data_IF_704524814733
#
_entry.id   IF_704524814733
#
_cell.length_a   1.000
_cell.length_b   1.000
_cell.length_c   1.000
_cell.angle_alpha   90.00
_cell.angle_beta   90.00
_cell.angle_gamma   90.00
#
_symmetry.space_group_name_H-M   'P 1'
#
loop_
_entity.id
_entity.type
_entity.pdbx_description
1 polymer ?
#
# COMPACT_ATOMS: atom_id res chain seq x y z
N UNK A 1 27.78 18.67 14.40
CA UNK A 1 27.97 16.99 13.56
C UNK A 1 27.67 17.50 12.33
N UNK A 2 28.09 17.04 10.81
CA UNK A 2 28.10 17.58 9.61
C UNK A 2 26.68 16.63 9.19
N UNK A 3 25.66 16.84 9.05
CA UNK A 3 25.02 16.01 8.02
C UNK A 3 25.60 15.86 6.54
N UNK A 4 26.12 14.48 6.34
CA UNK A 4 26.85 14.05 5.02
C UNK A 4 25.45 14.24 4.26
N UNK A 5 25.10 14.87 3.41
CA UNK A 5 23.78 14.73 1.90
C UNK A 5 24.31 13.39 1.58
N UNK A 6 23.79 12.26 1.79
CA UNK A 6 24.39 10.86 1.10
C UNK A 6 23.63 10.61 -0.46
N UNK A 7 25.38 10.72 -0.82
CA UNK A 7 25.56 10.52 -2.49
C UNK A 7 24.82 9.44 -2.52
N UNK A 8 23.85 9.13 -3.08
CA UNK A 8 23.19 7.95 -2.60
C UNK A 8 24.08 6.97 -4.28
N UNK A 9 24.63 6.48 -4.60
CA UNK A 9 24.47 5.94 -5.76
C UNK A 9 24.07 4.72 -6.30
N UNK A 10 23.09 4.53 -6.85
CA UNK A 10 21.97 3.74 -7.10
C UNK A 10 22.18 3.26 -8.42
N UNK A 11 23.23 2.11 -8.67
CA UNK A 11 23.43 1.42 -9.96
C UNK A 11 23.39 -0.03 -10.14
N UNK A 12 22.51 -0.17 -9.00
CA UNK A 12 21.93 -1.34 -8.78
C UNK A 12 20.71 -1.83 -9.72
N UNK A 13 20.12 -2.22 -10.75
CA UNK A 13 18.82 -2.15 -11.11
C UNK A 13 17.49 -3.10 -10.35
N UNK A 14 16.60 -2.54 -10.45
CA UNK A 14 15.67 -2.63 -10.09
C UNK A 14 14.90 -4.02 -10.18
N UNK A 15 14.41 -5.02 -9.73
CA UNK A 15 13.62 -6.13 -9.88
C UNK A 15 13.11 -6.52 -11.73
N UNK A 16 13.29 -7.41 -11.98
CA UNK A 16 12.78 -7.95 -13.25
C UNK A 16 11.30 -7.90 -13.13
N UNK A 17 10.45 -6.99 -13.87
CA UNK A 17 9.07 -7.14 -13.68
C UNK A 17 8.57 -8.55 -13.30
N UNK A 18 8.90 -9.30 -14.85
CA UNK A 18 8.65 -10.68 -14.89
C UNK A 18 8.87 -11.71 -14.26
N UNK A 19 10.01 -11.47 -13.02
CA UNK A 19 10.03 -12.25 -11.70
C UNK A 19 9.24 -12.47 -11.05
N UNK A 20 9.05 -13.38 -10.22
CA UNK A 20 7.86 -13.45 -9.00
C UNK A 20 7.91 -12.08 -8.09
N UNK A 21 8.82 -11.78 -7.85
CA UNK A 21 8.84 -10.47 -7.13
C UNK A 21 8.34 -9.15 -7.55
N UNK A 22 8.27 -9.52 -8.99
CA UNK A 22 8.10 -8.23 -9.80
C UNK A 22 6.67 -8.31 -9.91
N UNK A 23 5.88 -8.88 -10.35
CA UNK A 23 4.31 -9.35 -10.28
C UNK A 23 3.92 -9.18 -9.04
N UNK A 24 4.83 -9.79 -8.10
CA UNK A 24 4.71 -9.69 -6.90
C UNK A 24 4.01 -8.20 -6.00
N UNK A 25 4.63 -7.23 -7.02
CA UNK A 25 5.26 -5.67 -6.62
C UNK A 25 3.91 -5.43 -7.59
N UNK A 26 3.40 -5.80 -8.63
CA UNK A 26 2.77 -4.98 -9.42
C UNK A 26 1.19 -4.87 -8.25
N UNK A 27 0.78 -5.96 -7.38
CA UNK A 27 0.08 -6.16 -6.88
C UNK A 27 -0.58 -4.59 -5.87
N UNK A 28 0.66 -3.90 -5.31
CA UNK A 28 1.07 -3.18 -4.93
C UNK A 28 1.06 -2.26 -5.13
N UNK A 29 1.05 -1.85 -6.71
CA UNK A 29 1.28 -0.50 -7.39
C UNK A 29 1.36 0.73 -7.21
N UNK A 30 1.79 1.75 -6.34
CA UNK A 30 1.30 3.25 -6.12
C UNK A 30 0.72 3.49 -7.54
N UNK A 31 -0.73 4.63 -7.58
CA UNK A 31 -0.74 5.72 -8.86
C UNK A 31 -0.27 6.92 -7.99
N UNK A 32 -0.13 7.90 -9.40
CA UNK A 32 0.82 9.22 -8.74
C UNK A 32 -0.06 10.11 -7.69
N UNK A 33 -1.46 9.99 -7.58
CA UNK A 33 -1.55 10.45 -6.53
C UNK A 33 -1.58 9.84 -4.95
N UNK A 34 -1.22 8.55 -4.76
CA UNK A 34 -0.68 8.48 -3.50
C UNK A 34 0.95 8.16 -3.32
N UNK A 35 1.59 8.22 -4.38
CA UNK A 35 3.15 8.79 -3.87
C UNK A 35 3.34 10.35 -3.76
N UNK A 36 2.17 11.30 -4.48
CA UNK A 36 2.46 12.32 -4.11
C UNK A 36 1.62 12.52 -2.74
N UNK A 37 0.44 12.55 -2.25
CA UNK A 37 0.26 12.04 -1.16
C UNK A 37 1.43 11.13 0.28
N UNK A 38 2.03 10.79 -0.49
CA UNK A 38 2.84 9.78 0.55
C UNK A 38 4.32 10.80 1.23
N UNK A 39 4.63 11.74 -0.20
CA UNK A 39 5.58 12.69 -0.10
C UNK A 39 5.48 13.83 0.62
N UNK A 40 4.11 13.96 0.91
CA UNK A 40 3.68 15.28 1.93
C UNK A 40 3.48 14.54 3.30
N UNK A 41 3.24 13.05 3.64
CA UNK A 41 3.06 12.68 4.32
C UNK A 41 4.16 11.96 5.65
N UNK A 42 5.60 12.14 4.34
CA UNK A 42 6.45 11.99 5.29
C UNK A 42 7.26 12.67 5.83
N UNK A 43 6.65 14.15 5.28
CA UNK A 43 6.85 15.58 5.88
C UNK A 43 6.63 15.67 7.69
N UNK A 44 5.15 14.97 7.67
CA UNK A 44 4.53 15.12 9.09
C UNK A 44 4.90 13.94 9.91
N UNK A 45 5.92 12.48 9.31
CA UNK A 45 5.89 11.43 9.48
C UNK A 45 7.38 12.16 10.66
N UNK A 46 9.01 12.69 9.60
CA UNK A 46 9.83 13.28 9.99
C UNK A 46 9.19 14.47 10.91
N UNK A 47 8.86 15.56 10.93
CA UNK A 47 8.40 16.46 12.05
C UNK A 47 7.91 15.76 13.52
N UNK A 48 6.48 14.65 13.59
CA UNK A 48 6.07 14.29 14.25
C UNK A 48 7.33 13.48 15.42
N UNK A 49 8.38 12.75 14.84
CA UNK A 49 9.19 12.20 15.33
C UNK A 49 10.31 13.33 15.95
N UNK A 50 10.88 14.32 15.20
CA UNK A 50 11.65 15.27 15.86
C UNK A 50 11.02 16.33 17.13
N UNK A 51 10.07 16.13 16.96
CA UNK A 51 9.06 16.74 18.33
C UNK A 51 9.08 15.82 19.48
N UNK A 52 8.58 14.45 18.97
CA UNK A 52 8.64 13.38 20.48
C UNK A 52 9.81 13.09 20.68
N UNK A 53 10.85 13.24 20.13
CA UNK A 53 12.13 12.76 20.24
C UNK A 53 12.55 13.79 21.32
N UNK A 54 12.59 15.59 20.67
CA UNK A 54 13.05 16.51 21.30
C UNK A 54 12.69 16.29 23.01
N UNK A 55 10.84 16.26 22.87
CA UNK A 55 10.70 16.43 24.24
C UNK A 55 10.93 15.59 25.26
N UNK A 56 10.95 14.20 24.53
CA UNK A 56 11.76 13.43 25.69
C UNK A 56 13.34 13.52 26.10
N UNK A 57 14.01 14.18 25.25
CA UNK A 57 15.29 14.38 25.26
C UNK A 57 15.28 15.43 26.46
N UNK A 58 14.69 16.76 26.18
CA UNK A 58 14.41 17.34 27.09
C UNK A 58 13.70 16.86 28.37
N UNK A 59 12.69 16.37 28.72
CA UNK A 59 12.57 15.97 29.72
C UNK A 59 13.28 14.37 30.59
N UNK A 60 13.78 13.70 30.12
CA UNK A 60 15.36 13.13 30.75
C UNK A 60 16.27 14.00 30.65
N UNK A 61 16.29 15.03 30.49
CA UNK A 61 17.70 15.91 31.25
C UNK A 61 16.83 16.67 32.48
N UNK A 62 15.43 16.82 32.65
CA UNK A 62 14.84 17.04 33.91
C UNK A 62 14.47 15.99 35.13
N UNK A 63 14.53 14.57 34.61
CA UNK A 63 14.42 13.64 35.71
C UNK A 63 15.07 12.60 35.69
N UNK A 64 15.73 12.35 36.86
CA UNK A 64 17.01 11.49 36.80
C UNK A 64 16.83 9.92 36.99
N UNK A 65 15.28 9.56 36.43
CA UNK A 65 15.10 8.37 36.97
C UNK A 65 14.70 6.99 35.88
N UNK A 66 15.57 6.98 35.21
CA UNK A 66 14.98 5.25 33.70
C UNK A 66 14.41 4.81 33.84
N UNK A 67 13.08 4.83 34.11
CA UNK A 67 11.95 4.07 34.15
C UNK A 67 11.24 4.01 32.11
N UNK A 68 11.38 3.09 31.43
CA UNK A 68 11.52 3.23 30.12
C UNK A 68 9.65 2.95 30.06
N UNK A 69 9.07 2.01 31.03
CA UNK A 69 7.89 1.98 30.60
C UNK A 69 6.46 3.46 30.91
N UNK A 70 6.94 4.03 31.48
CA UNK A 70 6.44 5.81 31.72
C UNK A 70 7.08 6.50 30.64
N UNK A 71 8.16 6.45 30.11
CA UNK A 71 8.21 6.67 28.71
C UNK A 71 7.50 6.82 27.60
N UNK A 72 7.11 5.05 27.21
CA UNK A 72 6.56 4.71 26.50
C UNK A 72 4.99 4.76 26.30
N UNK A 73 4.59 4.68 27.60
CA UNK A 73 3.06 5.36 27.12
C UNK A 73 2.95 6.73 26.94
N UNK A 74 3.82 7.64 27.84
CA UNK A 74 3.80 8.82 27.26
C UNK A 74 4.18 9.41 26.34
N UNK A 75 5.07 8.40 25.23
CA UNK A 75 5.01 8.91 24.02
C UNK A 75 4.28 8.18 23.00
N UNK A 76 3.24 7.77 23.49
CA UNK A 76 2.01 7.22 22.41
C UNK A 76 0.96 7.94 22.74
N UNK A 77 0.50 8.71 23.98
CA UNK A 77 -0.10 9.59 24.39
C UNK A 77 0.42 10.95 23.82
N UNK A 78 1.22 11.27 23.84
CA UNK A 78 1.60 12.39 23.21
C UNK A 78 1.75 12.30 21.28
N UNK A 79 2.24 10.99 21.31
CA UNK A 79 1.23 10.82 19.50
C UNK A 79 0.38 11.27 18.96
N UNK A 80 -0.42 10.82 19.90
CA UNK A 80 -2.02 11.00 19.76
C UNK A 80 -2.38 12.32 19.68
N UNK A 81 -1.83 13.11 20.96
CA UNK A 81 -2.08 14.76 20.73
C UNK A 81 -1.27 15.57 19.68
N UNK A 82 -0.50 14.99 19.39
CA UNK A 82 0.18 15.53 17.76
C UNK A 82 -0.77 15.56 16.80
N UNK A 83 -1.94 14.85 16.58
CA UNK A 83 -2.79 14.96 15.51
C UNK A 83 -3.86 15.87 15.57
N UNK A 84 -4.14 16.44 16.91
CA UNK A 84 -4.58 17.59 17.25
C UNK A 84 -4.28 19.19 16.64
N UNK A 85 -3.14 18.89 16.68
CA UNK A 85 -2.66 20.18 16.35
C UNK A 85 -2.19 20.59 14.67
N UNK A 86 -2.93 21.52 14.15
CA UNK A 86 -3.57 22.53 13.23
C UNK A 86 -2.39 23.34 12.27
N UNK A 87 -1.34 22.83 11.51
CA UNK A 87 -0.67 23.57 10.67
C UNK A 87 -0.98 23.80 9.52
N UNK A 88 -2.18 24.26 9.20
CA UNK A 88 -3.11 24.56 7.83
C UNK A 88 -2.02 26.02 7.86
N UNK A 89 -2.06 26.78 8.83
CA UNK A 89 -1.43 28.31 8.63
C UNK A 89 0.23 28.19 8.01
N UNK A 90 0.98 27.26 8.48
CA UNK A 90 2.40 27.02 7.96
C UNK A 90 2.64 26.55 7.25
N UNK A 91 2.36 25.30 6.51
CA UNK A 91 2.10 25.02 5.53
C UNK A 91 1.47 25.29 4.08
N UNK A 92 1.87 25.91 2.70
CA UNK A 92 1.01 26.56 2.06
C UNK A 92 0.54 25.59 1.72
N UNK A 93 -1.16 26.06 0.74
CA UNK A 93 -1.98 25.03 0.30
C UNK A 93 -1.46 24.16 -0.65
N UNK A 94 -0.55 24.96 -1.59
CA UNK A 94 0.07 24.99 -2.90
C UNK A 94 0.86 23.16 -2.51
N UNK A 95 1.67 22.90 -1.05
CA UNK A 95 2.54 22.16 -1.11
C UNK A 95 2.04 20.69 -0.86
N UNK A 96 0.60 20.39 -1.22
CA UNK A 96 -0.48 19.56 -0.81
C UNK A 96 -1.31 19.28 -2.18
N UNK A 97 -0.94 19.73 -2.96
CA UNK A 97 -1.67 19.46 -4.65
C UNK A 97 -1.24 18.52 -5.17
N UNK A 98 -2.03 17.11 -4.27
CA UNK A 98 -2.10 16.13 -5.26
C UNK A 98 -2.54 16.50 -6.64
N UNK A 99 -2.89 15.66 -7.49
CA UNK A 99 -2.50 16.22 -9.13
C UNK A 99 -4.46 16.45 -8.81
N UNK A 100 -4.99 17.39 -9.48
CA UNK A 100 -6.43 17.99 -9.25
C UNK A 100 -6.90 17.47 -9.99
N UNK A 101 -6.39 17.16 -11.48
CA UNK A 101 -6.66 16.62 -12.41
C UNK A 101 -7.90 15.39 -12.74
N UNK A 102 -7.23 14.45 -11.74
CA UNK A 102 -8.28 13.26 -11.41
C UNK A 102 -8.71 12.97 -9.80
N UNK A 103 -8.64 13.97 -9.10
CA UNK A 103 -9.53 13.98 -7.83
C UNK A 103 -10.96 15.05 -7.71
N UNK A 104 -11.60 14.29 -6.74
CA UNK A 104 -12.70 15.33 -7.19
C UNK A 104 -13.04 15.65 -5.35
N UNK A 105 -12.93 17.13 -5.66
CA UNK A 105 -13.08 18.04 -4.44
C UNK A 105 -14.14 18.80 -4.45
N UNK A 106 -14.83 19.35 -5.24
CA UNK A 106 -15.83 20.21 -5.84
C UNK A 106 -17.18 19.57 -4.67
N UNK A 107 -18.26 20.80 -4.87
CA UNK A 107 -19.24 20.90 -3.81
C UNK A 107 -20.22 19.55 -4.01
N UNK A 108 -20.93 19.24 -3.38
CA UNK A 108 -21.90 18.36 -3.26
C UNK A 108 -23.12 18.16 -4.24
N UNK A 109 -23.34 17.77 -4.89
CA UNK A 109 -24.47 17.67 -5.56
C UNK A 109 -25.70 16.54 -5.19
N UNK A 110 -26.58 16.77 -3.89
CA UNK A 110 -27.53 15.65 -3.29
C UNK A 110 -28.53 15.39 -4.18
N UNK A 111 -28.43 15.85 -5.56
CA UNK A 111 -29.72 15.34 -6.49
C UNK A 111 -29.00 13.95 -7.69
N UNK A 112 -27.56 14.04 -8.11
CA UNK A 112 -27.12 13.34 -8.35
C UNK A 112 -27.79 11.59 -8.08
N UNK A 113 -28.12 11.05 -9.40
CA UNK A 113 -28.75 9.47 -8.73
C UNK A 113 -27.13 9.10 -9.02
N UNK A 114 -26.48 8.82 -9.46
CA UNK A 114 -25.26 8.08 -9.39
C UNK A 114 -23.67 8.27 -8.94
N UNK A 115 -23.44 7.58 -8.13
CA UNK A 115 -21.89 7.50 -7.50
C UNK A 115 -21.07 8.11 -8.20
N UNK A 116 -19.95 9.23 -7.51
CA UNK A 116 -18.71 9.46 -8.00
C UNK A 116 -17.97 8.59 -8.35
N UNK A 117 -16.91 8.63 -9.01
CA UNK A 117 -16.17 7.09 -9.07
C UNK A 117 -14.94 6.91 -7.93
N UNK A 118 -13.98 8.02 -7.52
CA UNK A 118 -13.85 8.83 -6.35
C UNK A 118 -14.46 8.34 -4.56
N UNK A 119 -16.22 8.15 -5.07
CA UNK A 119 -16.63 8.00 -3.99
C UNK A 119 -16.80 9.14 -2.79
N UNK A 120 -16.40 10.29 -3.16
CA UNK A 120 -16.59 11.42 -2.85
C UNK A 120 -17.81 12.24 -2.49
N UNK A 121 -18.64 12.91 -1.28
CA UNK A 121 -19.95 13.27 -1.70
C UNK A 121 -20.97 11.81 -1.67
N UNK A 122 -20.75 10.17 -1.00
CA UNK A 122 -21.83 9.65 -0.50
C UNK A 122 -21.59 9.89 0.84
N UNK A 123 -21.33 10.80 1.56
CA UNK A 123 -21.90 11.40 2.63
C UNK A 123 -21.80 12.84 2.41
N UNK A 124 -23.14 13.48 2.43
CA UNK A 124 -22.86 14.70 2.48
C UNK A 124 -22.40 15.67 3.29
N UNK A 125 -22.51 14.97 4.11
CA UNK A 125 -21.82 15.71 5.77
C UNK A 125 -20.55 15.92 5.79
N UNK A 126 -20.20 14.64 5.51
CA UNK A 126 -18.34 14.17 5.71
C UNK A 126 -18.21 13.87 4.34
N UNK A 127 -17.95 14.69 3.24
CA UNK A 127 -18.18 14.13 1.59
C UNK A 127 -16.81 13.23 1.69
N UNK A 128 -15.41 13.43 2.22
CA UNK A 128 -14.64 12.89 2.00
C UNK A 128 -14.08 11.05 3.07
N UNK A 129 -15.65 11.43 3.24
CA UNK A 129 -15.84 9.93 4.16
C UNK A 129 -15.66 8.62 2.95
N UNK A 130 -14.61 7.41 3.52
CA UNK A 130 -14.73 6.86 2.27
C UNK A 130 -14.64 6.70 0.57
N UNK A 131 -13.81 8.16 0.74
CA UNK A 131 -13.04 8.90 -0.62
C UNK A 131 -12.16 7.99 -0.50
N UNK A 132 -11.52 7.34 -2.45
CA UNK A 132 -10.19 6.77 -2.84
C UNK A 132 -9.29 8.05 -2.25
N UNK A 133 -7.85 7.32 -2.51
CA UNK A 133 -6.76 8.37 -1.75
C UNK A 133 -6.65 9.05 -0.42
N UNK A 134 -7.13 8.13 0.53
CA UNK A 134 -7.65 8.54 1.62
C UNK A 134 -6.89 7.51 2.91
N UNK A 135 -6.61 7.56 4.34
CA UNK A 135 -5.62 6.57 4.74
C UNK A 135 -7.03 5.73 5.08
N UNK A 136 -6.69 4.84 6.04
CA UNK A 136 -7.36 4.42 6.87
C UNK A 136 -7.89 4.44 7.89
N UNK A 137 -9.32 4.15 8.23
CA UNK A 137 -9.74 4.44 9.66
C UNK A 137 -9.14 3.49 10.60
N UNK A 138 -8.92 3.87 11.89
CA UNK A 138 -8.25 3.06 12.95
C UNK A 138 -9.34 2.65 13.96
N UNK A 139 -9.60 1.53 13.89
CA UNK A 139 -10.32 1.17 15.18
C UNK A 139 -9.63 1.41 16.60
N UNK A 140 -8.51 0.93 16.61
CA UNK A 140 -7.78 1.27 17.84
C UNK A 140 -6.52 2.09 17.35
N UNK A 141 -5.93 3.01 18.61
CA UNK A 141 -4.54 3.07 18.20
C UNK A 141 -3.24 2.96 17.92
N UNK A 142 -2.91 3.58 16.53
CA UNK A 142 -1.41 2.39 16.51
C UNK A 142 -0.18 2.43 17.62
N UNK A 143 0.16 1.26 17.16
CA UNK A 143 1.47 0.45 18.06
C UNK A 143 2.81 0.48 17.56
N UNK A 144 3.71 1.96 17.54
CA UNK A 144 4.59 1.99 16.27
C UNK A 144 5.73 1.82 17.86
N UNK A 145 7.11 1.66 17.20
CA UNK A 145 8.16 1.03 18.10
C UNK A 145 8.67 2.35 18.87
N UNK A 146 8.56 3.75 18.15
CA UNK A 146 8.95 4.78 18.60
C UNK A 146 8.16 5.53 18.56
N UNK A 147 6.92 5.59 19.07
CA UNK A 147 4.95 5.95 18.64
C UNK A 147 5.09 6.88 17.23
N UNK A 148 5.51 6.75 16.32
CA UNK A 148 5.35 7.46 15.48
C UNK A 148 4.98 6.69 13.72
N UNK A 149 6.07 5.71 13.77
CA UNK A 149 6.48 5.15 12.37
C UNK A 149 6.97 3.94 12.63
N UNK A 150 8.36 3.71 13.37
CA UNK A 150 9.09 2.21 13.40
C UNK A 150 8.40 1.20 13.91
N UNK A 151 8.56 0.42 12.71
CA UNK A 151 7.59 -0.81 12.95
C UNK A 151 7.95 -1.41 14.23
N UNK A 152 7.11 -1.87 15.26
CA UNK A 152 7.08 -2.66 16.28
C UNK A 152 8.37 -3.89 16.50
N UNK A 153 8.96 -4.26 17.38
CA UNK A 153 10.08 -5.07 17.16
C UNK A 153 9.78 -5.95 18.75
N UNK A 154 9.28 -4.98 19.58
CA UNK A 154 9.33 -5.52 21.02
C UNK A 154 7.83 -6.15 21.44
N UNK A 155 8.31 -6.95 22.08
CA UNK A 155 6.47 -7.90 22.72
C UNK A 155 6.21 -7.07 23.97
N UNK A 156 4.94 -7.15 24.28
CA UNK A 156 4.17 -6.59 25.69
C UNK A 156 4.81 -7.33 27.02
N UNK A 157 5.87 -8.19 26.31
CA UNK A 157 6.66 -8.81 27.39
C UNK A 157 7.63 -8.44 28.07
N UNK A 158 7.94 -7.56 26.84
CA UNK A 158 9.40 -6.75 26.85
C UNK A 158 10.85 -7.61 25.82
N UNK A 159 10.43 -8.49 25.42
CA UNK A 159 10.83 -9.28 24.64
C UNK A 159 10.65 -9.29 23.06
N UNK A 160 11.87 -9.71 22.29
CA UNK A 160 11.89 -9.14 20.74
C UNK A 160 10.85 -10.47 20.02
N UNK A 161 9.83 -9.28 19.69
CA UNK A 161 8.87 -10.42 18.35
C UNK A 161 9.65 -11.10 17.73
N UNK A 162 8.80 -12.46 17.52
CA UNK A 162 9.59 -13.75 16.60
C UNK A 162 9.57 -12.98 15.37
N UNK A 163 10.11 -13.60 14.63
CA UNK A 163 10.61 -13.49 13.22
C UNK A 163 9.20 -14.10 12.24
N UNK A 164 8.88 -13.49 11.17
CA UNK A 164 7.43 -13.84 10.59
C UNK A 164 7.72 -14.85 9.96
N UNK A 165 8.79 -14.92 9.39
CA UNK A 165 8.78 -16.99 8.56
C UNK A 165 8.74 -17.90 9.74
N UNK A 166 9.16 -17.29 10.94
CA UNK A 166 9.06 -18.23 11.62
C UNK A 166 8.01 -19.05 12.32
N UNK A 167 7.15 -17.49 12.58
CA UNK A 167 5.47 -17.56 13.08
C UNK A 167 4.34 -18.77 11.77
N UNK A 168 4.99 -18.13 9.87
CA UNK A 168 4.67 -18.69 9.36
C UNK A 168 4.48 -20.33 9.33
N UNK A 169 6.16 -20.88 9.28
CA UNK A 169 6.36 -21.85 9.80
C UNK A 169 5.85 -22.43 10.91
N UNK A 170 5.99 -22.59 12.08
CA UNK A 170 5.25 -22.93 13.43
C UNK A 170 3.65 -23.06 12.72
N UNK A 171 3.37 -22.22 13.18
CA UNK A 171 1.21 -21.53 12.67
C UNK A 171 0.73 -22.15 11.73
N UNK A 172 1.39 -21.96 10.55
CA UNK A 172 1.07 -22.16 9.39
C UNK A 172 1.43 -23.03 8.29
N UNK A 173 1.31 -24.69 9.06
CA UNK A 173 1.44 -25.97 8.35
C UNK A 173 0.92 -25.99 6.67
N UNK A 174 2.25 -26.04 5.96
CA UNK A 174 1.46 -26.43 4.52
C UNK A 174 0.77 -27.37 4.18
N UNK A 175 -0.65 -27.53 4.19
CA UNK A 175 -1.19 -28.93 4.47
C UNK A 175 -2.34 -28.65 3.65
N UNK A 176 -2.24 -29.42 2.70
CA UNK A 176 -3.13 -29.94 1.61
C UNK A 176 -4.34 -30.56 2.19
N UNK A 177 -5.85 -29.79 2.28
CA UNK A 177 -6.75 -30.22 3.13
C UNK A 177 -8.04 -29.47 2.58
N UNK A 178 -8.77 -29.80 1.32
CA UNK A 178 -9.41 -29.53 1.00
C UNK A 178 -11.13 -29.49 1.49
N UNK A 179 -11.77 -27.99 1.50
CA UNK A 179 -12.89 -27.96 2.10
C UNK A 179 -14.11 -28.60 2.09
N UNK A 180 -14.80 -29.18 2.80
CA UNK A 180 -16.07 -30.34 2.21
C UNK A 180 -17.12 -29.17 1.67
N UNK A 181 -17.28 -28.18 2.18
CA UNK A 181 -18.61 -27.28 1.81
C UNK A 181 -18.59 -26.17 1.41
N UNK A 182 -17.20 -25.73 0.95
CA UNK A 182 -17.11 -24.61 0.14
C UNK A 182 -16.30 -24.82 -0.82
N UNK A 183 -16.89 -24.29 -1.54
CA UNK A 183 -15.92 -24.14 -3.50
C UNK A 183 -14.92 -23.19 -3.62
N UNK A 184 -14.19 -23.29 -4.68
CA UNK A 184 -12.93 -22.01 -4.62
C UNK A 184 -12.84 -21.02 -4.75
N UNK A 185 -14.89 -20.84 -5.66
CA UNK A 185 -15.49 -19.28 -5.72
C UNK A 185 -15.50 -18.46 -4.55
N UNK A 186 -15.78 -19.26 -2.97
CA UNK A 186 -15.65 -18.54 -2.09
C UNK A 186 -14.52 -17.73 -1.59
N UNK A 187 -13.64 -18.41 -1.44
CA UNK A 187 -12.23 -17.80 -1.48
C UNK A 187 -11.83 -16.55 -2.50
N UNK A 188 -12.11 -16.94 -4.10
CA UNK A 188 -11.95 -16.27 -5.37
C UNK A 188 -13.10 -14.50 -5.36
N UNK A 189 -13.88 -15.25 -4.82
CA UNK A 189 -15.00 -14.12 -4.44
C UNK A 189 -14.49 -12.99 -3.10
N UNK A 190 -13.89 -13.75 -2.29
CA UNK A 190 -13.54 -12.54 -0.93
C UNK A 190 -12.44 -11.86 -1.85
N UNK A 191 -11.59 -12.32 -2.74
CA UNK A 191 -10.69 -11.71 -3.19
C UNK A 191 -10.29 -10.70 -3.83
N UNK A 192 -11.88 -10.83 -4.75
CA UNK A 192 -12.61 -10.16 -5.81
C UNK A 192 -13.14 -8.79 -5.24
N UNK A 193 -13.83 -8.76 -3.57
CA UNK A 193 -14.39 -8.15 -2.60
C UNK A 193 -13.21 -6.99 -1.86
N UNK A 194 -12.62 -7.57 -1.56
CA UNK A 194 -11.13 -7.27 -0.89
C UNK A 194 -10.70 -5.96 -2.04
N UNK A 195 -10.08 -6.59 -2.89
CA UNK A 195 -9.94 -5.78 -3.88
C UNK A 195 -10.76 -4.41 -4.75
N UNK A 196 -12.55 -4.45 -4.16
CA UNK A 196 -13.03 -3.16 -4.43
C UNK A 196 -13.21 -2.76 -2.72
N UNK A 197 -12.62 -2.76 -1.60
CA UNK A 197 -12.74 -2.14 -0.63
C UNK A 197 -11.00 -1.19 -0.31
N UNK A 198 -9.91 -1.93 -0.72
CA UNK A 198 -8.95 -1.65 -0.35
C UNK A 198 -7.57 -1.78 -1.52
N UNK A 199 -6.69 -1.26 -1.25
CA UNK A 199 -5.20 -0.87 -2.04
C UNK A 199 -4.23 -0.24 -1.26
N UNK A 200 -3.44 -1.09 -0.64
CA UNK A 200 -2.38 -0.35 0.31
C UNK A 200 -1.23 -0.14 -0.79
N UNK A 201 -0.67 0.87 -1.17
CA UNK A 201 0.59 0.82 -2.55
C UNK A 201 1.97 1.36 -1.28
N UNK A 202 3.02 0.19 -2.02
CA UNK A 202 4.12 0.67 -1.54
C UNK A 202 4.90 1.75 -2.78
N UNK A 203 5.98 1.81 -1.81
CA UNK A 203 7.21 2.54 -2.85
C UNK A 203 7.67 2.33 -4.09
N UNK A 204 7.96 3.47 -5.24
CA UNK A 204 8.71 2.97 -6.71
C UNK A 204 9.66 3.46 -6.54
N UNK A 205 10.93 2.75 -7.17
CA UNK A 205 12.14 3.30 -7.42
C UNK A 205 12.12 4.30 -8.31
N UNK A 206 13.15 4.75 -8.71
CA UNK A 206 13.29 5.26 -10.01
C UNK A 206 12.83 5.43 -11.54
N UNK A 207 12.15 6.05 -12.36
CA UNK A 207 12.06 5.48 -13.74
C UNK A 207 10.64 4.30 -13.00
N UNK A 208 9.50 4.80 -12.30
CA UNK A 208 8.99 3.31 -11.78
C UNK A 208 9.42 1.93 -11.73
N UNK A 209 10.87 1.55 -11.69
CA UNK A 209 11.72 0.07 -11.37
C UNK A 209 11.18 0.07 -9.90
N UNK A 210 10.65 -1.42 -9.68
CA UNK A 210 10.91 -1.90 -8.48
C UNK A 210 11.76 -2.12 -7.70
N UNK A 211 11.75 -1.79 -6.91
CA UNK A 211 12.95 -1.71 -5.68
C UNK A 211 13.56 -3.38 -4.95
N UNK A 212 14.13 -3.35 -5.01
CA UNK A 212 15.17 -4.99 -4.80
C UNK A 212 15.15 -4.74 -3.18
N UNK A 213 14.42 -5.10 -2.89
CA UNK A 213 14.22 -5.20 -0.51
C UNK A 213 15.03 -6.64 -0.41
N UNK A 214 15.82 -7.27 -1.37
CA UNK A 214 16.33 -8.90 -1.37
C UNK A 214 17.16 -8.80 -0.08
N UNK A 215 18.05 -7.74 -0.20
CA UNK A 215 19.36 -8.33 0.55
C UNK A 215 18.80 -7.78 2.23
N UNK A 216 19.38 -7.94 2.87
CA UNK A 216 19.07 -7.41 4.31
C UNK A 216 19.57 -5.89 4.59
N UNK A 217 20.70 -5.48 4.25
CA UNK A 217 20.95 -3.90 4.34
C UNK A 217 20.27 -3.54 3.10
N UNK A 218 19.11 -3.54 2.97
CA UNK A 218 18.48 -2.88 1.79
C UNK A 218 17.57 -1.58 2.02
N UNK A 219 17.38 -1.56 3.46
CA UNK A 219 17.14 -0.18 4.51
C UNK A 219 18.05 0.83 3.88
N UNK A 220 19.33 0.34 3.39
CA UNK A 220 20.34 1.49 3.93
C UNK A 220 20.98 1.93 2.41
N UNK A 221 21.06 0.35 1.68
CA UNK A 221 21.73 0.58 0.08
C UNK A 221 20.52 0.37 -0.73
N UNK A 222 19.28 0.70 -0.62
CA UNK A 222 18.20 0.30 -1.51
C UNK A 222 16.96 1.72 -1.44
N UNK A 223 16.61 1.35 -0.29
CA UNK A 223 15.31 2.11 0.15
C UNK A 223 15.41 2.39 1.53
N UNK A 224 15.09 3.17 1.98
CA UNK A 224 14.62 3.61 3.44
C UNK A 224 13.17 2.56 3.64
N UNK A 225 12.41 2.55 3.25
CA UNK A 225 10.64 1.99 3.50
C UNK A 225 11.33 0.64 2.95
N UNK A 226 12.72 0.04 2.44
CA UNK A 226 12.56 -1.51 2.50
C UNK A 226 12.77 -2.50 4.19
N UNK A 227 12.04 -3.12 4.52
CA UNK A 227 12.32 -3.65 5.28
C UNK A 227 12.12 -5.45 5.34
N UNK A 228 13.02 -5.43 5.29
CA UNK A 228 13.78 -6.85 5.04
C UNK A 228 13.76 -8.04 5.92
N UNK A 229 13.12 -9.24 6.42
CA UNK A 229 13.71 -9.87 7.71
C UNK A 229 14.19 -11.37 7.20
N UNK A 230 15.28 -11.78 8.01
CA UNK A 230 16.06 -12.73 7.69
C UNK A 230 15.43 -14.17 8.03
N UNK A 231 16.03 -14.86 6.95
CA UNK A 231 15.57 -16.14 6.75
C UNK A 231 16.19 -16.84 8.27
N UNK A 232 14.96 -17.70 8.73
CA UNK A 232 15.86 -18.36 10.33
C UNK A 232 16.64 -19.61 9.32
N UNK A 233 17.56 -19.59 10.99
CA UNK A 233 18.25 -20.83 10.52
C UNK A 233 17.54 -21.97 10.97
N UNK A 234 17.90 -22.79 9.94
CA UNK A 234 16.96 -24.45 9.91
C UNK A 234 15.41 -24.16 8.94
N UNK A 235 15.39 -22.91 8.20
CA UNK A 235 14.10 -23.02 7.41
C UNK A 235 14.26 -24.12 6.33
N UNK A 236 13.43 -25.16 6.06
CA UNK A 236 13.36 -26.15 5.01
C UNK A 236 13.26 -25.71 3.64
N UNK A 237 12.59 -24.76 3.34
CA UNK A 237 12.71 -24.32 2.06
C UNK A 237 13.52 -23.42 1.35
N UNK A 238 13.57 -21.89 2.57
CA UNK A 238 14.82 -21.15 1.89
C UNK A 238 16.38 -21.09 2.59
N UNK A 239 17.10 -20.99 2.22
CA UNK A 239 18.55 -21.10 1.98
C UNK A 239 19.22 -19.82 3.38
N UNK A 240 19.26 -20.09 4.14
CA UNK A 240 19.96 -18.72 5.46
C UNK A 240 20.83 -17.90 4.50
N UNK A 241 21.96 -18.73 4.23
CA UNK A 241 23.24 -17.73 3.42
C UNK A 241 23.08 -18.09 1.49
N UNK A 242 23.38 -16.63 0.99
CA UNK A 242 23.31 -16.91 -0.52
C UNK A 242 24.91 -18.00 -0.67
N UNK A 243 24.93 -19.10 -1.16
CA UNK A 243 25.99 -19.78 -1.43
C UNK A 243 27.08 -19.04 -2.36
N UNK A 244 26.76 -18.24 -3.28
CA UNK A 244 28.00 -17.43 -3.77
C UNK A 244 28.48 -16.40 -3.30
N UNK A 245 27.33 -15.24 -2.66
CA UNK A 245 28.34 -14.11 -2.06
C UNK A 245 28.55 -14.44 -0.65
N UNK A 246 28.09 -15.52 0.13
CA UNK A 246 28.42 -15.57 1.78
C UNK A 246 27.40 -14.77 2.27
N UNK A 247 26.35 -13.68 2.45
CA UNK A 247 26.08 -13.07 2.30
C UNK A 247 24.66 -14.16 2.88
N UNK A 248 23.96 -13.27 4.41
CA UNK A 248 22.62 -14.06 4.78
C UNK A 248 21.13 -13.14 4.19
N UNK A 249 20.41 -14.75 3.41
CA UNK A 249 19.97 -13.96 3.04
C UNK A 249 18.24 -13.36 3.69
N UNK A 250 17.02 -12.95 2.91
CA UNK A 250 16.58 -11.94 3.59
C UNK A 250 14.85 -12.35 2.50
N UNK A 251 13.87 -11.63 3.52
CA UNK A 251 12.48 -12.33 2.74
C UNK A 251 12.55 -10.34 2.58
N UNK A 252 12.67 -10.59 0.81
CA UNK A 252 11.77 -9.01 0.98
C UNK A 252 10.66 -8.28 0.92
N UNK A 253 10.63 -6.78 2.07
CA UNK A 253 9.64 -6.31 2.18
C UNK A 253 9.95 -5.24 1.98
N UNK A 254 8.89 -4.26 1.63
CA UNK A 254 8.53 -3.00 1.63
C UNK A 254 7.51 -2.51 2.42
N UNK A 255 7.55 -1.32 3.03
CA UNK A 255 6.56 -1.05 3.96
C UNK A 255 5.34 -0.06 3.05
N UNK A 256 4.50 -0.18 3.56
CA UNK A 256 3.26 0.71 2.76
C UNK A 256 3.38 2.50 2.31
N UNK A 257 2.65 3.13 1.45
CA UNK A 257 2.50 4.60 1.64
C UNK A 257 2.23 5.14 2.84
N UNK A 258 2.92 6.14 3.42
CA UNK A 258 2.40 6.93 4.60
C UNK A 258 1.50 7.51 3.51
N UNK A 259 0.05 8.07 4.51
CA UNK A 259 -1.17 9.01 3.70
C UNK A 259 -1.26 9.83 5.05
N UNK A 260 -0.93 10.06 6.34
CA UNK A 260 -1.05 11.10 7.33
C UNK A 260 -0.99 12.06 6.50
N UNK A 261 -1.70 13.13 6.86
CA UNK A 261 -1.93 14.91 6.56
C UNK A 261 -2.42 15.70 7.62
N UNK A 262 -1.73 15.15 8.81
CA UNK A 262 -1.38 15.79 10.11
C UNK A 262 -0.36 15.03 11.02
N UNK A 263 0.27 15.88 11.99
CA UNK A 263 1.39 15.71 12.95
C UNK A 263 0.95 14.08 13.53
N UNK A 264 1.56 13.44 14.62
CA UNK A 264 1.37 12.29 15.04
C UNK A 264 1.76 10.97 14.09
N UNK A 265 1.30 9.49 14.46
CA UNK A 265 1.39 8.42 14.06
C UNK A 265 1.41 8.21 12.91
N UNK A 266 1.99 7.58 11.99
CA UNK A 266 1.83 7.03 10.56
C UNK A 266 0.97 6.40 10.12
N UNK A 267 -0.11 6.97 8.84
CA UNK A 267 -1.37 5.90 8.49
C UNK A 267 -1.14 5.81 7.08
N UNK A 268 -1.82 4.82 6.76
CA UNK A 268 -0.93 4.12 5.31
C UNK A 268 -2.61 4.84 4.40
N UNK A 269 -2.07 4.80 3.67
CA UNK A 269 -3.24 5.35 2.41
C UNK A 269 -3.93 3.77 1.87
N UNK A 270 -5.58 4.22 1.97
CA UNK A 270 -6.31 3.25 0.78
C UNK A 270 -6.06 3.82 -0.49
N UNK A 271 -5.51 3.58 -1.84
CA UNK A 271 -5.51 3.82 -3.02
C UNK A 271 -6.97 3.89 -3.66
N UNK A 272 -7.68 2.76 -3.09
CA UNK A 272 -8.95 2.39 -3.50
C UNK A 272 -10.32 3.41 -2.55
N UNK A 273 -11.79 3.35 -3.22
CA UNK A 273 -12.86 3.55 -2.47
C UNK A 273 -12.77 2.63 -1.36
N UNK A 274 -13.60 3.12 -0.29
CA UNK A 274 -13.84 1.84 1.16
C UNK A 274 -15.02 1.52 0.57
N UNK A 275 -15.87 1.71 -0.17
CA UNK A 275 -17.75 1.00 -0.63
C UNK A 275 -17.34 0.15 -1.39
N UNK A 276 -18.73 -0.71 -1.53
CA UNK A 276 -18.87 -1.75 -2.36
C UNK A 276 -19.55 -1.33 -3.64
N UNK A 277 -18.33 -0.59 -4.89
CA UNK A 277 -19.20 0.28 -5.56
C UNK A 277 -18.43 -0.26 -6.78
N UNK A 278 -17.70 -1.45 -6.80
CA UNK A 278 -17.39 -2.10 -8.35
C UNK A 278 -16.02 -1.43 -8.76
N UNK A 279 -15.50 -0.35 -7.58
CA UNK A 279 -14.12 0.82 -8.46
C UNK A 279 -12.76 -0.47 -8.93
N UNK A 280 -13.13 -1.55 -8.99
CA UNK A 280 -11.62 -2.93 -9.04
C UNK A 280 -12.19 -3.04 -10.54
N UNK A 281 -13.63 -2.50 -10.60
CA UNK A 281 -14.26 -2.83 -12.59
C UNK A 281 -14.30 -1.20 -12.80
N UNK A 282 -14.54 -0.47 -12.35
CA UNK A 282 -14.93 0.77 -12.86
C UNK A 282 -13.56 2.07 -12.94
N UNK A 283 -12.62 1.93 -11.68
CA UNK A 283 -11.52 2.83 -11.24
C UNK A 283 -11.82 3.44 -9.79
N UNK A 284 -11.12 3.56 -9.21
CA UNK A 284 -11.31 4.45 -7.71
C UNK A 284 -10.80 6.10 -8.25
N UNK A 285 -11.11 6.65 -9.62
CA UNK A 285 -11.26 7.74 -9.95
C UNK A 285 -11.66 7.69 -11.44
N UNK A 286 -11.93 9.07 -12.50
CA UNK A 286 -12.54 9.15 -13.53
C UNK A 286 -11.09 9.46 -14.66
N UNK A 287 -10.03 9.41 -13.99
CA UNK A 287 -8.78 9.51 -14.98
C UNK A 287 -8.39 7.74 -15.21
N UNK A 288 -8.70 6.68 -14.18
CA UNK A 288 -8.84 5.72 -14.20
C UNK A 288 -9.60 5.27 -15.32
N UNK A 289 -11.35 5.23 -15.14
CA UNK A 289 -12.03 4.94 -15.72
C UNK A 289 -12.13 5.13 -17.21
N UNK A 290 -11.21 6.41 -17.57
CA UNK A 290 -11.00 7.08 -18.93
C UNK A 290 -10.44 5.57 -19.96
N UNK A 291 -9.35 5.19 -19.41
CA UNK A 291 -8.79 4.11 -20.33
C UNK A 291 -9.53 3.26 -19.89
N UNK A 292 -10.39 2.69 -19.40
CA UNK A 292 -11.26 1.83 -19.42
C UNK A 292 -12.60 1.58 -20.17
N UNK A 293 -13.12 3.36 -20.39
CA UNK A 293 -14.31 3.17 -21.13
C UNK A 293 -13.93 2.76 -22.58
N UNK A 294 -15.12 2.49 -23.45
CA UNK A 294 -15.24 1.76 -24.30
C UNK A 294 -16.28 3.22 -24.98
N UNK A 295 -17.00 2.47 -26.30
CA UNK A 295 -18.30 3.20 -26.49
C UNK A 295 -19.36 3.24 -26.76
N UNK A 296 -19.77 4.23 -26.65
CA UNK A 296 -21.69 4.04 -26.17
C UNK A 296 -22.13 3.36 -24.76
N UNK A 297 -21.35 4.04 -24.05
CA UNK A 297 -21.64 3.66 -22.03
C UNK A 297 -20.95 2.45 -21.79
N UNK A 298 -20.61 1.46 -22.82
CA UNK A 298 -19.73 0.44 -22.61
C UNK A 298 -18.52 0.73 -22.58
N UNK A 299 -17.81 -0.94 -21.40
CA UNK A 299 -16.41 -1.06 -20.80
C UNK A 299 -15.90 -1.46 -21.96
N UNK A 300 -14.65 -0.55 -22.26
CA UNK A 300 -13.91 -1.26 -23.63
C UNK A 300 -13.43 -2.79 -23.44
N UNK A 301 -13.28 -3.34 -24.76
CA UNK A 301 -13.16 -4.90 -24.63
C UNK A 301 -12.19 -5.55 -25.67
N UNK A 302 -11.40 -6.83 -25.65
CA UNK A 302 -11.26 -7.05 -26.53
C UNK A 302 -11.82 -8.84 -26.92
N UNK A 303 -12.04 -9.40 -28.43
CA UNK A 303 -12.79 -10.25 -28.56
C UNK A 303 -11.67 -11.75 -28.32
N UNK A 304 -12.85 -12.35 -27.45
CA UNK A 304 -11.68 -13.63 -27.50
C UNK A 304 -11.94 -14.23 -29.00
N UNK A 305 -10.96 -15.09 -29.13
CA UNK A 305 -10.35 -15.30 -30.79
C UNK A 305 -11.29 -16.97 -31.54
N UNK A 306 -11.65 -17.40 -30.40
CA UNK A 306 -12.19 -19.09 -30.58
C UNK A 306 -13.87 -18.65 -31.13
N UNK A 307 -14.22 -17.69 -29.86
CA UNK A 307 -15.98 -17.84 -29.71
C UNK A 307 -16.38 -16.23 -29.61
N UNK A 308 -15.54 -15.48 -29.92
CA UNK A 308 -16.16 -13.96 -30.34
C UNK A 308 -16.72 -13.13 -28.60
N UNK A 309 -16.93 -13.81 -27.91
CA UNK A 309 -16.70 -13.84 -26.64
C UNK A 309 -15.96 -12.33 -25.87
N UNK A 310 -16.73 -11.15 -25.61
CA UNK A 310 -15.74 -10.04 -25.02
C UNK A 310 -15.17 -10.69 -23.33
N UNK A 311 -13.99 -9.73 -23.75
CA UNK A 311 -12.32 -9.97 -22.62
C UNK A 311 -12.72 -8.51 -21.90
N UNK A 312 -11.64 -8.84 -21.19
CA UNK A 312 -11.00 -7.71 -20.68
C UNK A 312 -10.28 -6.92 -21.86
N UNK A 313 -10.04 -5.60 -21.94
CA UNK A 313 -8.87 -4.90 -22.66
C UNK A 313 -7.47 -5.84 -22.27
N UNK A 314 -6.90 -5.26 -23.79
CA UNK A 314 -5.56 -5.43 -23.24
C UNK A 314 -4.26 -4.79 -23.85
N UNK A 315 -3.30 -4.61 -23.32
CA UNK A 315 -2.32 -3.70 -23.40
C UNK A 315 -0.97 -4.36 -23.10
N UNK A 316 0.34 -4.00 -23.79
CA UNK A 316 1.67 -4.19 -23.46
C UNK A 316 2.08 -3.71 -22.63
N UNK A 317 1.51 -2.36 -22.11
CA UNK A 317 1.99 -1.20 -21.14
C UNK A 317 2.31 -1.42 -19.82
N UNK A 318 2.07 -3.00 -19.27
CA UNK A 318 2.46 -3.98 -18.38
C UNK A 318 4.01 -4.82 -18.24
N UNK A 319 4.49 -4.12 -17.70
CA UNK A 319 6.24 -4.55 -17.49
C UNK A 319 6.32 -6.31 -17.23
N UNK A 320 5.31 -6.86 -16.17
CA UNK A 320 4.97 -7.92 -15.37
C UNK A 320 4.41 -8.93 -16.01
N UNK A 321 3.71 -8.39 -17.12
CA UNK A 321 3.25 -8.92 -18.42
C UNK A 321 4.26 -10.10 -18.83
N UNK A 322 3.67 -11.49 -18.21
CA UNK A 322 4.19 -12.89 -18.78
C UNK A 322 3.61 -13.74 -19.83
N UNK A 323 2.30 -12.95 -20.55
CA UNK A 323 1.72 -13.55 -21.93
C UNK A 323 2.72 -13.91 -22.85
N UNK A 324 2.68 -14.71 -23.56
CA UNK A 324 3.67 -15.29 -24.93
C UNK A 324 3.46 -14.13 -25.90
N UNK A 325 2.01 -13.58 -25.98
CA UNK A 325 1.93 -12.33 -26.80
C UNK A 325 2.28 -11.32 -26.50
N UNK A 326 2.62 -11.14 -25.14
CA UNK A 326 3.26 -9.94 -24.79
C UNK A 326 2.21 -8.66 -24.53
N UNK A 327 1.10 -9.14 -24.35
CA UNK A 327 -0.20 -8.37 -24.17
C UNK A 327 -1.43 -8.72 -22.99
N UNK A 328 -1.47 -8.28 -21.77
CA UNK A 328 -2.08 -8.75 -20.57
C UNK A 328 -3.21 -8.08 -20.22
N UNK A 329 -3.97 -8.04 -20.07
CA UNK A 329 -5.71 -7.83 -19.42
C UNK A 329 -5.25 -6.50 -18.59
N UNK A 330 -6.30 -5.07 -18.77
CA UNK A 330 -5.97 -4.30 -18.19
C UNK A 330 -7.19 -4.57 -17.17
N UNK A 331 -7.60 -3.70 -16.11
CA UNK A 331 -8.73 -3.41 -15.55
C UNK A 331 -8.20 -2.16 -14.40
N UNK A 332 -8.95 -1.96 -13.62
CA UNK A 332 -9.21 -0.37 -12.72
C UNK A 332 -7.54 -1.04 -11.22
N UNK A 333 -8.17 -2.67 -11.23
CA UNK A 333 -7.25 -2.83 -10.11
C UNK A 333 -5.96 -3.65 -11.19
N UNK A 334 -4.55 -3.61 -10.85
CA UNK A 334 -3.46 -4.31 -11.00
C UNK A 334 -3.67 -5.73 -10.86
N UNK A 335 -4.27 -5.78 -9.13
CA UNK A 335 -4.73 -7.37 -9.29
C UNK A 335 -5.34 -8.07 -9.48
N UNK A 336 -5.46 -8.13 -10.73
CA UNK A 336 -5.93 -9.01 -11.99
C UNK A 336 -5.74 -9.89 -11.91
N UNK A 337 -4.40 -10.95 -11.68
CA UNK A 337 -3.90 -12.18 -12.46
C UNK A 337 -4.49 -13.42 -11.35
N UNK A 338 -5.00 -13.70 -9.97
CA UNK A 338 -5.96 -13.88 -9.51
C UNK A 338 -7.36 -14.38 -9.61
N UNK A 339 -8.27 -12.82 -9.97
CA UNK A 339 -9.53 -12.74 -10.14
C UNK A 339 -9.75 -12.65 -11.86
N UNK A 340 -9.24 -12.64 -12.86
CA UNK A 340 -9.20 -11.93 -13.79
C UNK A 340 -10.66 -12.69 -14.74
N UNK A 341 -10.85 -13.89 -13.96
CA UNK A 341 -12.29 -14.82 -14.49
C UNK A 341 -13.64 -13.68 -14.03
N UNK A 342 -13.05 -13.39 -13.07
CA UNK A 342 -14.48 -12.93 -12.30
C UNK A 342 -15.09 -11.49 -12.64
N UNK A 343 -13.45 -10.49 -12.97
CA UNK A 343 -13.35 -9.38 -13.36
C UNK A 343 -14.14 -9.24 -14.83
N UNK A 344 -13.78 -10.38 -15.97
CA UNK A 344 -14.12 -10.29 -17.40
C UNK A 344 -15.79 -11.10 -17.26
N UNK A 345 -15.75 -11.63 -16.14
CA UNK A 345 -17.67 -12.33 -15.86
C UNK A 345 -18.53 -10.93 -16.07
N UNK A 346 -17.84 -10.11 -14.52
CA UNK A 346 -19.00 -9.21 -14.11
C UNK A 346 -18.58 -8.15 -15.00
N UNK A 347 -17.73 -7.50 -16.35
CA UNK A 347 -17.74 -7.10 -16.96
C UNK A 347 -19.04 -7.09 -18.19
N UNK A 348 -18.97 -8.37 -18.31
CA UNK A 348 -19.69 -8.65 -19.59
C UNK A 348 -21.13 -9.04 -18.55
N UNK A 349 -21.32 -8.93 -17.76
CA UNK A 349 -22.63 -8.46 -16.86
C UNK A 349 -23.38 -7.50 -17.44
N UNK A 350 -22.11 -6.40 -17.19
CA UNK A 350 -22.74 -4.61 -16.86
C UNK A 350 -23.20 -4.19 -18.23
N UNK A 351 -22.48 -4.87 -19.75
CA UNK A 351 -22.93 -4.49 -20.87
C UNK A 351 -24.52 -5.32 -21.22
N UNK A 352 -25.34 -5.42 -20.82
CA UNK A 352 -26.64 -6.53 -20.93
C UNK A 352 -27.56 -4.91 -20.28
N UNK A 353 -27.90 -4.51 -21.33
CA UNK A 353 -29.40 -3.75 -21.58
C UNK A 353 -29.16 -2.06 -21.64
#
# INVERSE_FOLDING_TARGET
MKYSICDFRFYLGGINPKSPQGVAAAFSKANKGALKLANTSLLFEFASNEIVNSLIHRRRRRQLFDNNAVADIFRDELSDALQQVDLGALIPPQTFDVDLQCDDNGPCDPTSPFRTYTGHCNNLRNPGWGKSLTTFNRLLPSVYDDGISKPRTIGVTGVGLPNPRVVSRVIHPDISNLHGRYTLMTMQFAQFLDHDLTMTPIHKGFHESIPDCRSCDSKRTVHPECNPFPIPSGDHYYPEINITSGERMCIPAMRSLPGQQKLGPREQVNQNTAFLDASQVYGENHCVLRDLKGQFGKMNATTHPVRGKELLPQSDKHPECKSPSGQCFIAANDKLTPAACLNSLWKAGTDIE
#
